data_IF_990321156210
#
_entry.id   IF_990321156210
#
_cell.length_a   1.000
_cell.length_b   1.000
_cell.length_c   1.000
_cell.angle_alpha   90.00
_cell.angle_beta   90.00
_cell.angle_gamma   90.00
#
_symmetry.space_group_name_H-M   'P 1'
#
loop_
_entity.id
_entity.type
_entity.pdbx_description
1 polymer ?
#
# COMPACT_ATOMS: atom_id res chain seq x y z
N UNK A 1 -0.66 -12.66 14.41
CA UNK A 1 -0.14 -12.42 12.89
C UNK A 1 -1.48 -14.18 12.48
N UNK A 2 -2.60 -13.78 12.22
CA UNK A 2 -3.35 -15.57 11.55
C UNK A 2 -2.42 -15.33 10.30
N UNK A 3 -2.44 -16.92 10.25
CA UNK A 3 -1.93 -17.23 9.02
C UNK A 3 -1.29 -16.60 8.36
N UNK A 4 0.10 -15.71 8.61
CA UNK A 4 0.68 -14.90 7.86
C UNK A 4 0.24 -13.35 7.53
N UNK A 5 -1.48 -12.95 8.13
CA UNK A 5 -1.82 -12.24 7.72
C UNK A 5 -1.46 -11.12 9.00
N UNK A 6 -1.88 -9.71 8.74
CA UNK A 6 -2.01 -8.98 9.74
C UNK A 6 -3.69 -8.37 9.57
N UNK A 7 -4.35 -9.06 10.78
CA UNK A 7 -5.71 -8.69 10.45
C UNK A 7 -6.25 -7.86 11.90
N UNK A 8 -7.22 -7.12 12.02
CA UNK A 8 -7.60 -6.37 13.31
C UNK A 8 -6.51 -5.64 13.73
N UNK A 9 -6.05 -5.65 15.25
CA UNK A 9 -5.59 -5.12 15.31
C UNK A 9 -4.14 -4.72 15.19
N UNK A 10 -3.35 -6.36 14.85
CA UNK A 10 -2.47 -6.32 14.21
C UNK A 10 -2.36 -5.17 13.15
N UNK A 11 -3.41 -4.93 12.15
CA UNK A 11 -3.21 -4.61 10.96
C UNK A 11 -3.44 -2.99 11.56
N UNK A 12 -4.23 -2.83 12.57
CA UNK A 12 -4.26 -0.97 13.07
C UNK A 12 -3.19 -1.11 13.23
N UNK A 13 -2.67 -1.57 14.06
CA UNK A 13 -1.04 -1.27 15.02
C UNK A 13 0.14 -0.95 13.93
N UNK A 14 0.12 -1.97 12.64
CA UNK A 14 0.95 -1.96 11.68
C UNK A 14 0.87 -0.83 10.86
N UNK A 15 -0.27 -0.31 10.38
CA UNK A 15 -1.11 0.51 9.78
C UNK A 15 -0.34 1.86 10.37
N UNK A 16 -0.53 1.88 11.60
CA UNK A 16 -0.38 3.09 12.09
C UNK A 16 1.03 3.84 12.00
N UNK A 17 1.57 2.36 12.65
CA UNK A 17 2.72 2.49 12.64
C UNK A 17 3.58 3.01 11.45
N UNK A 18 3.43 2.61 10.12
CA UNK A 18 3.73 2.35 8.83
C UNK A 18 3.36 4.15 8.44
N UNK A 19 2.41 4.55 8.87
CA UNK A 19 1.68 5.94 8.03
C UNK A 19 2.37 6.76 9.41
N UNK A 20 2.35 6.66 10.17
CA UNK A 20 3.44 7.48 10.96
C UNK A 20 4.71 7.95 10.49
N UNK A 21 5.64 6.95 10.18
CA UNK A 21 6.90 6.62 9.69
C UNK A 21 6.98 7.36 8.44
N UNK A 22 5.84 7.32 7.90
CA UNK A 22 6.34 7.91 6.15
C UNK A 22 5.72 9.30 6.50
N UNK A 23 4.71 9.78 7.27
CA UNK A 23 4.36 10.75 7.43
C UNK A 23 5.98 11.93 8.30
N UNK A 24 6.94 11.21 8.86
CA UNK A 24 7.56 11.61 9.42
C UNK A 24 8.93 12.00 8.24
N UNK A 25 9.07 11.40 7.34
CA UNK A 25 9.43 11.16 6.24
C UNK A 25 9.13 12.84 5.32
N UNK A 26 7.74 12.73 5.21
CA UNK A 26 7.43 13.70 4.19
C UNK A 26 7.44 15.32 5.02
N UNK A 27 7.35 15.02 6.79
CA UNK A 27 7.59 16.36 7.26
C UNK A 27 8.95 17.04 7.13
N UNK A 28 9.80 15.99 6.69
CA UNK A 28 11.58 16.42 6.38
C UNK A 28 11.31 16.60 4.87
N UNK A 29 10.62 16.68 4.30
CA UNK A 29 10.93 17.25 2.48
C UNK A 29 10.95 16.40 1.72
N UNK A 30 11.06 15.04 2.41
CA UNK A 30 11.25 13.68 1.58
C UNK A 30 10.15 12.94 0.84
N UNK A 31 10.30 12.83 -0.20
CA UNK A 31 8.83 11.33 -1.17
C UNK A 31 10.08 10.21 -0.80
N UNK A 32 9.49 9.12 -0.51
CA UNK A 32 10.15 7.99 -0.46
C UNK A 32 10.65 7.47 -1.57
N UNK A 33 9.36 7.22 -2.76
CA UNK A 33 9.20 6.80 -4.31
C UNK A 33 9.68 4.95 -4.05
N UNK A 34 9.82 4.48 -3.34
CA UNK A 34 10.19 2.55 -3.22
C UNK A 34 9.72 2.44 -2.07
N UNK A 35 8.39 2.42 -1.72
CA UNK A 35 7.49 1.80 -0.82
C UNK A 35 7.12 0.51 -1.08
N UNK A 36 7.70 -0.47 -0.41
CA UNK A 36 7.19 -1.74 -1.05
C UNK A 36 7.50 -3.01 0.76
N UNK A 37 7.17 -4.04 0.38
CA UNK A 37 7.14 -4.51 1.73
C UNK A 37 8.54 -5.35 1.57
N UNK A 38 9.38 -4.72 0.85
CA UNK A 38 10.69 -5.54 1.36
C UNK A 38 11.65 -4.43 1.99
N UNK A 39 11.42 -3.18 1.94
CA UNK A 39 11.65 -1.79 2.26
C UNK A 39 10.82 -1.60 3.22
N UNK A 40 9.94 -2.35 4.19
CA UNK A 40 9.38 -1.93 5.51
C UNK A 40 9.54 -3.22 6.49
N UNK A 41 10.66 -2.93 7.07
CA UNK A 41 10.98 -4.06 7.73
C UNK A 41 10.28 -4.28 9.20
N UNK A 42 9.69 -5.07 9.89
CA UNK A 42 9.37 -5.14 11.17
C UNK A 42 10.28 -5.39 12.61
N UNK A 43 10.63 -4.45 13.40
CA UNK A 43 11.04 -4.83 14.46
C UNK A 43 10.46 -5.15 15.55
N UNK A 44 10.96 -5.18 16.86
CA UNK A 44 10.14 -4.77 18.04
C UNK A 44 9.24 -3.75 18.46
N UNK A 45 9.92 -3.14 17.85
CA UNK A 45 8.95 -1.26 18.20
C UNK A 45 8.27 -0.87 16.97
N UNK A 46 8.15 -1.75 16.19
CA UNK A 46 7.03 -1.63 14.94
C UNK A 46 7.89 -1.38 13.45
N UNK A 47 7.37 -1.17 12.60
CA UNK A 47 7.43 -1.19 11.29
C UNK A 47 8.81 0.31 11.36
N UNK A 48 9.60 0.06 10.04
CA UNK A 48 10.90 0.48 9.90
C UNK A 48 10.58 0.55 8.36
N UNK A 49 11.33 1.66 7.85
CA UNK A 49 11.64 1.89 6.60
C UNK A 49 12.68 2.28 6.41
N UNK A 50 13.12 1.48 5.07
CA UNK A 50 14.39 1.29 4.59
C UNK A 50 14.74 1.41 3.31
N UNK A 51 15.94 1.88 2.66
CA UNK A 51 16.14 2.06 0.98
C UNK A 51 15.38 2.97 0.56
N UNK A 52 15.67 4.29 0.92
CA UNK A 52 14.67 5.41 0.56
C UNK A 52 15.14 5.57 -0.75
N UNK A 53 13.96 6.07 -1.80
CA UNK A 53 14.56 6.03 -3.40
C UNK A 53 15.22 7.39 -3.72
N UNK A 54 15.73 7.88 -2.58
CA UNK A 54 16.52 9.40 -2.97
C UNK A 54 17.83 9.39 -4.01
N UNK A 55 18.33 7.81 -3.57
CA UNK A 55 19.47 7.54 -4.54
C UNK A 55 18.80 8.05 -5.97
N UNK A 56 17.68 7.79 -6.56
CA UNK A 56 17.32 8.01 -8.01
C UNK A 56 17.64 9.44 -8.38
N UNK A 57 17.68 10.41 -6.97
CA UNK A 57 18.23 11.94 -7.90
C UNK A 57 16.58 12.63 -8.39
N UNK A 58 16.77 13.58 -8.02
CA UNK A 58 15.74 14.74 -8.41
C UNK A 58 15.07 14.95 -9.62
N UNK A 59 13.89 14.59 -9.97
CA UNK A 59 13.30 14.52 -10.95
C UNK A 59 13.60 13.82 -12.13
N UNK A 60 13.84 12.17 -11.73
CA UNK A 60 14.04 10.92 -11.92
C UNK A 60 12.95 9.79 -11.85
N UNK A 61 12.24 9.61 -13.15
CA UNK A 61 11.05 8.70 -12.70
C UNK A 61 11.57 7.54 -12.52
N UNK A 62 10.46 6.76 -12.17
CA UNK A 62 10.43 5.50 -12.14
C UNK A 62 10.45 4.12 -13.08
N UNK A 63 10.82 5.28 -14.58
CA UNK A 63 10.60 4.27 -15.90
C UNK A 63 12.13 5.21 -16.40
N UNK A 64 12.77 3.87 -16.55
CA UNK A 64 14.45 4.66 -17.24
C UNK A 64 13.97 4.95 -18.78
N UNK A 65 15.47 5.13 -19.10
CA UNK A 65 15.30 5.80 -20.68
C UNK A 65 14.31 4.85 -21.76
N UNK A 66 14.52 3.32 -21.32
CA UNK A 66 14.61 2.11 -22.07
C UNK A 66 13.15 1.99 -21.81
N UNK A 67 12.28 2.55 -21.14
CA UNK A 67 10.87 2.54 -20.66
C UNK A 67 10.76 1.04 -19.64
N UNK A 68 11.78 0.52 -19.04
CA UNK A 68 11.78 -0.32 -18.26
C UNK A 68 11.00 0.65 -16.63
N UNK A 69 10.41 -0.63 -15.65
CA UNK A 69 9.89 0.31 -15.08
C UNK A 69 10.89 0.36 -13.80
N UNK A 70 11.30 0.64 -12.82
CA UNK A 70 11.99 0.85 -11.81
C UNK A 70 11.10 0.64 -10.62
N UNK A 71 11.61 -0.69 -10.13
CA UNK A 71 10.34 -0.69 -8.72
C UNK A 71 9.37 -1.50 -8.94
N UNK A 72 8.59 -2.02 -8.08
CA UNK A 72 8.11 -3.22 -7.91
C UNK A 72 6.32 -2.82 -8.54
N UNK A 73 6.13 -3.57 -9.89
CA UNK A 73 5.11 -3.74 -9.95
C UNK A 73 3.88 -3.68 -9.23
N UNK A 74 2.92 -3.24 -8.39
CA UNK A 74 1.78 -3.44 -7.76
C UNK A 74 2.03 -2.48 -6.38
N UNK A 75 3.44 -2.18 -6.25
CA UNK A 75 3.40 -0.85 -5.13
C UNK A 75 4.18 0.30 -6.17
N UNK A 76 3.55 0.30 -6.96
CA UNK A 76 4.51 1.26 -8.13
C UNK A 76 2.82 2.26 -8.45
N UNK A 77 2.60 3.91 -7.66
CA UNK A 77 1.40 4.17 -8.08
C UNK A 77 1.01 4.53 -9.45
N UNK A 78 -0.09 3.97 -10.13
CA UNK A 78 0.31 3.88 -11.73
C UNK A 78 0.31 5.27 -12.33
N UNK A 79 -0.34 6.91 -11.58
CA UNK A 79 0.18 7.71 -12.01
C UNK A 79 1.86 8.44 -12.42
N UNK A 80 2.39 6.88 -11.68
CA UNK A 80 3.88 7.15 -11.23
C UNK A 80 4.07 6.10 -12.67
N UNK A 81 3.61 5.02 -13.53
CA UNK A 81 3.72 4.57 -14.23
C UNK A 81 3.24 4.97 -15.61
N UNK A 82 2.60 6.47 -15.45
CA UNK A 82 2.23 6.82 -16.83
C UNK A 82 3.04 8.04 -16.74
N UNK A 83 4.28 7.98 -15.99
CA UNK A 83 5.17 9.10 -16.19
C UNK A 83 4.91 10.20 -15.36
N UNK A 84 4.08 10.05 -14.39
CA UNK A 84 4.37 11.25 -12.98
C UNK A 84 5.27 11.43 -12.83
N UNK A 85 6.08 12.87 -11.58
CA UNK A 85 6.64 12.18 -10.87
C UNK A 85 6.40 12.02 -9.62
N UNK A 86 7.02 11.37 -8.53
CA UNK A 86 6.67 10.65 -7.26
C UNK A 86 6.66 12.10 -6.32
N UNK A 87 5.32 11.70 -5.72
CA UNK A 87 5.19 12.92 -4.43
C UNK A 87 4.52 11.96 -3.40
N UNK A 88 4.38 12.80 -2.17
CA UNK A 88 3.75 12.48 -1.19
C UNK A 88 2.30 11.47 -1.42
N UNK A 89 1.79 12.01 -2.39
CA UNK A 89 0.19 11.08 -2.55
C UNK A 89 0.68 9.70 -3.35
N UNK A 90 1.86 9.47 -3.98
CA UNK A 90 2.07 8.25 -4.71
C UNK A 90 2.85 7.92 -3.69
N UNK A 91 3.16 8.19 -2.59
CA UNK A 91 3.78 6.88 -1.52
C UNK A 91 2.66 6.03 -0.60
N UNK A 92 1.62 7.39 -0.40
CA UNK A 92 0.24 7.34 0.34
C UNK A 92 -0.26 5.78 -0.49
N UNK A 93 -0.40 5.82 -1.92
CA UNK A 93 -0.83 4.99 -2.27
C UNK A 93 -0.22 3.67 -2.26
N UNK A 94 1.13 3.76 -2.43
CA UNK A 94 2.21 2.83 -2.11
C UNK A 94 1.95 1.81 -0.81
N UNK A 95 1.96 2.78 -0.15
CA UNK A 95 1.83 2.68 2.11
C UNK A 95 -0.04 1.58 1.67
N UNK A 96 -0.61 1.85 0.96
CA UNK A 96 -1.83 1.28 1.10
C UNK A 96 -2.02 -0.21 0.17
N UNK A 97 -0.94 -0.24 -1.15
CA UNK A 97 -0.94 -1.58 -1.47
C UNK A 97 0.11 -2.55 -0.60
N UNK A 98 0.92 -2.01 0.23
CA UNK A 98 1.65 -2.45 1.28
C UNK A 98 0.79 -3.10 2.33
N UNK A 99 -0.30 -2.49 2.96
CA UNK A 99 -0.95 -2.92 3.99
C UNK A 99 -1.61 -3.79 3.50
N UNK A 100 -2.56 -3.29 2.31
CA UNK A 100 -3.45 -4.36 1.59
C UNK A 100 -2.51 -5.88 1.73
N UNK A 101 -1.22 -6.22 0.99
CA UNK A 101 -0.71 -7.05 0.99
C UNK A 101 -0.96 -7.53 2.71
N UNK A 102 0.20 -7.22 3.73
CA UNK A 102 -0.19 -7.08 5.25
C UNK A 102 -1.59 -7.77 5.19
N UNK A 103 -2.93 -7.55 5.15
CA UNK A 103 -4.09 -7.97 5.15
C UNK A 103 -4.23 -8.92 4.76
N UNK A 104 -3.62 -9.46 3.56
CA UNK A 104 -4.50 -10.32 2.78
C UNK A 104 -3.26 -11.58 2.42
N UNK A 105 -2.35 -11.37 2.68
CA UNK A 105 -1.07 -12.39 2.98
C UNK A 105 -0.82 -12.59 1.34
N UNK A 106 -1.44 -11.46 0.35
CA UNK A 106 -0.59 -12.06 -1.39
C UNK A 106 -0.56 -10.57 -1.38
N UNK A 107 0.21 -10.21 -2.52
CA UNK A 107 0.29 -9.04 -3.23
C UNK A 107 -1.52 -8.58 -4.04
N UNK A 108 -2.22 -7.37 -3.90
CA UNK A 108 -3.39 -7.46 -4.28
C UNK A 108 -3.37 -7.73 -5.54
N UNK A 109 -2.46 -7.09 -6.10
CA UNK A 109 -2.80 -6.69 -7.96
C UNK A 109 -1.86 -8.30 -8.72
N UNK A 110 -1.46 -8.68 -7.59
CA UNK A 110 -0.49 -10.13 -8.49
C UNK A 110 0.53 -9.95 -8.34
N UNK A 111 1.51 -11.01 -8.88
CA UNK A 111 2.92 -10.75 -9.39
C UNK A 111 3.31 -11.04 -10.30
N UNK A 112 2.42 -11.71 -11.75
CA UNK A 112 3.17 -11.82 -12.69
C UNK A 112 2.10 -11.86 -13.48
N UNK A 113 1.88 -12.07 -14.93
CA UNK A 113 3.42 -10.86 -15.90
C UNK A 113 2.94 -9.86 -15.13
N UNK A 114 4.18 -9.32 -15.33
CA UNK A 114 3.98 -8.05 -15.19
C UNK A 114 3.13 -7.04 -15.06
N UNK A 115 3.10 -7.62 -17.04
CA UNK A 115 1.90 -6.28 -17.48
C UNK A 115 0.55 -6.42 -16.83
N UNK A 116 0.01 -7.80 -16.67
CA UNK A 116 -1.28 -7.94 -16.19
C UNK A 116 -1.52 -6.97 -14.45
N UNK A 117 -0.38 -7.45 -14.12
CA UNK A 117 0.31 -6.62 -12.10
C UNK A 117 -0.11 -4.84 -12.71
N UNK A 118 0.54 -4.28 -13.83
CA UNK A 118 0.31 -2.64 -14.06
C UNK A 118 -1.10 -2.59 -14.89
N UNK A 119 -1.77 -3.52 -15.26
CA UNK A 119 -3.08 -3.43 -15.81
C UNK A 119 -4.39 -2.94 -14.70
N UNK A 120 -3.67 -4.11 -14.15
CA UNK A 120 -4.66 -4.18 -12.90
C UNK A 120 -4.58 -2.95 -11.74
N UNK A 121 -3.46 -2.68 -11.89
CA UNK A 121 -2.94 -1.61 -10.82
C UNK A 121 -3.93 0.20 -11.32
N UNK A 122 -3.40 0.28 -12.39
CA UNK A 122 -3.97 1.01 -13.78
C UNK A 122 -5.54 1.35 -13.79
N UNK A 123 -6.16 -0.02 -13.51
CA UNK A 123 -7.73 -0.42 -13.43
C UNK A 123 -8.39 -0.38 -11.74
N UNK A 124 -7.42 -0.21 -11.18
CA UNK A 124 -8.23 -0.17 -9.57
C UNK A 124 -8.70 -1.54 -9.45
N UNK A 125 -8.33 -3.03 -9.62
CA UNK A 125 -8.66 -4.18 -9.58
C UNK A 125 -7.78 -4.92 -8.53
N UNK A 126 -8.10 -4.62 -7.54
CA UNK A 126 -7.37 -5.19 -6.65
C UNK A 126 -7.99 -6.21 -5.98
N UNK A 127 -7.50 -7.62 -5.51
CA UNK A 127 -8.19 -8.31 -4.77
C UNK A 127 -7.81 -8.16 -3.36
N UNK A 128 -9.32 -7.61 -2.80
CA UNK A 128 -9.36 -7.25 -1.34
C UNK A 128 -10.06 -8.93 -0.57
N UNK A 129 -10.37 -9.80 -1.27
CA UNK A 129 -11.01 -10.77 -1.12
C UNK A 129 -10.99 -11.35 0.30
N UNK A 130 -11.58 -11.10 1.52
CA UNK A 130 -11.09 -11.78 3.04
C UNK A 130 -11.03 -10.39 3.79
N UNK A 131 -11.52 -9.64 3.35
CA UNK A 131 -11.84 -8.62 4.66
C UNK A 131 -13.00 -7.91 4.90
N UNK A 132 -13.03 -7.24 5.91
CA UNK A 132 -14.47 -6.87 6.32
C UNK A 132 -14.98 -5.73 5.04
N UNK A 133 -15.91 -5.23 5.09
CA UNK A 133 -16.30 -4.62 4.59
C UNK A 133 -15.97 -3.13 4.40
N UNK A 134 -15.90 -2.50 5.36
CA UNK A 134 -15.61 -1.47 5.64
C UNK A 134 -13.72 -0.78 4.90
N UNK A 135 -13.33 -1.62 5.61
CA UNK A 135 -11.62 -1.77 5.24
C UNK A 135 -11.79 -2.53 4.01
N UNK A 136 -12.26 -3.13 2.99
CA UNK A 136 -12.01 -3.39 2.30
C UNK A 136 -12.64 -1.93 0.58
N UNK A 137 -13.56 -1.35 1.46
CA UNK A 137 -14.23 -0.01 1.01
C UNK A 137 -13.03 1.05 1.07
N UNK A 138 -12.01 1.43 2.01
CA UNK A 138 -10.95 1.94 1.95
C UNK A 138 -10.31 1.66 1.12
N UNK A 139 -9.82 0.32 1.45
CA UNK A 139 -8.49 0.27 0.39
C UNK A 139 -8.69 0.61 -1.30
N UNK A 140 -10.30 0.22 -1.14
CA UNK A 140 -10.40 0.39 -3.19
C UNK A 140 -10.41 2.08 -3.34
N UNK A 141 -10.57 2.51 -2.19
CA UNK A 141 -10.57 4.12 -2.14
C UNK A 141 -9.24 4.46 -2.32
N UNK A 142 -8.49 4.34 -1.43
CA UNK A 142 -6.63 4.44 -1.01
C UNK A 142 -6.23 3.85 -2.49
N UNK A 143 -6.57 2.90 -3.27
CA UNK A 143 -5.86 2.21 -3.93
C UNK A 143 -6.88 2.80 -5.71
N UNK A 144 -7.54 3.88 -5.49
CA UNK A 144 -8.40 4.63 -6.61
C UNK A 144 -6.75 4.75 -7.90
N UNK A 145 -7.15 4.18 -8.91
CA UNK A 145 -6.11 5.11 -10.15
C UNK A 145 -6.56 6.46 -9.82
N UNK A 146 -7.99 7.07 -9.59
CA UNK A 146 -7.65 8.38 -10.32
C UNK A 146 -7.31 9.10 -8.58
N UNK A 147 -6.61 10.08 -8.19
CA UNK A 147 -5.63 10.62 -7.21
C UNK A 147 -6.82 11.53 -6.53
N UNK A 148 -7.71 11.64 -7.27
CA UNK A 148 -8.78 13.01 -6.87
C UNK A 148 -9.79 12.10 -5.83
N UNK A 149 -9.96 10.74 -6.26
CA UNK A 149 -10.99 9.81 -5.47
C UNK A 149 -10.10 9.07 -4.12
N UNK A 150 -8.96 9.24 -4.23
CA UNK A 150 -8.37 8.38 -3.12
C UNK A 150 -8.76 9.02 -1.40
N UNK A 151 -8.79 7.97 -0.68
CA UNK A 151 -9.14 8.36 0.84
C UNK A 151 -7.76 8.52 1.30
N UNK A 152 -7.59 10.18 2.57
CA UNK A 152 -6.38 9.65 3.17
C UNK A 152 -5.96 8.81 3.69
N UNK A 153 -4.35 8.76 3.80
CA UNK A 153 -3.99 7.51 4.80
C UNK A 153 -5.05 7.34 6.56
N UNK A 154 -4.91 8.72 6.89
CA UNK A 154 -5.95 8.50 8.56
C UNK A 154 -7.70 8.01 7.99
N UNK A 155 -8.17 8.04 7.03
CA UNK A 155 -8.96 7.91 6.43
C UNK A 155 -9.48 6.29 6.69
N UNK A 156 -8.22 5.41 6.15
CA UNK A 156 -7.95 4.24 6.06
C UNK A 156 -7.68 4.16 7.04
N UNK A 157 -6.62 4.46 7.97
CA UNK A 157 -6.65 3.76 9.15
C UNK A 157 -7.59 3.92 10.15
N UNK A 158 -8.75 4.76 10.09
CA UNK A 158 -9.80 4.41 10.68
C UNK A 158 -10.30 3.34 10.47
N UNK A 159 -10.63 2.98 9.08
CA UNK A 159 -11.98 2.51 8.52
C UNK A 159 -10.89 0.85 9.37
N UNK A 160 -9.80 0.68 9.24
CA UNK A 160 -9.17 -0.34 9.77
C UNK A 160 -9.54 -0.53 11.72
N UNK A 161 -9.72 0.38 11.84
CA UNK A 161 -9.65 0.70 13.36
C UNK A 161 -10.99 -0.05 13.60
N UNK A 162 -12.19 0.87 13.12
CA UNK A 162 -13.52 0.77 12.95
C UNK A 162 -13.59 -0.99 12.63
N UNK A 163 -13.14 -1.62 12.04
CA UNK A 163 -13.31 -3.31 11.63
C UNK A 163 -12.81 -3.84 12.71
N UNK A 164 -11.55 -3.28 13.41
CA UNK A 164 -10.80 -3.99 14.19
C UNK A 164 -11.57 -4.38 15.63
N UNK A 165 -12.71 -3.49 15.70
CA UNK A 165 -13.63 -3.62 16.84
C UNK A 165 -14.09 -4.97 17.08
N UNK A 166 -14.36 -5.33 15.93
CA UNK A 166 -15.06 -6.61 15.53
C UNK A 166 -13.91 -7.78 15.03
N UNK A 167 -13.63 -8.50 15.61
CA UNK A 167 -12.68 -9.26 15.60
C UNK A 167 -13.21 -10.72 14.48
N UNK A 168 -14.49 -11.00 14.34
CA UNK A 168 -15.13 -11.59 13.75
C UNK A 168 -15.36 -11.39 12.40
N UNK A 169 -15.96 -10.17 11.93
CA UNK A 169 -15.45 -9.77 10.48
C UNK A 169 -14.24 -10.37 9.99
N UNK A 170 -13.46 -10.23 10.62
CA UNK A 170 -12.14 -10.57 9.91
C UNK A 170 -11.41 -12.14 9.84
N UNK A 171 -12.41 -12.64 10.73
CA UNK A 171 -12.15 -14.56 10.61
C UNK A 171 -13.46 -14.94 9.08
N UNK A 172 -14.40 -14.41 9.53
CA UNK A 172 -16.05 -14.57 8.59
C UNK A 172 -15.57 -14.39 7.33
N UNK A 173 -14.91 -13.50 7.13
CA UNK A 173 -14.11 -12.86 5.75
C UNK A 173 -13.71 -13.93 4.89
N UNK A 174 -13.09 -14.68 5.85
CA UNK A 174 -11.92 -16.02 5.54
C UNK A 174 -12.96 -17.17 4.98
N UNK A 175 -14.36 -17.12 5.67
CA UNK A 175 -14.80 -18.60 6.02
C UNK A 175 -15.70 -18.82 5.42
N UNK A 176 -16.04 -17.52 4.87
CA UNK A 176 -17.59 -17.56 4.45
C UNK A 176 -17.70 -18.36 3.08
N UNK A 177 -16.76 -19.22 2.57
CA UNK A 177 -17.08 -20.23 1.28
C UNK A 177 -18.37 -21.24 1.93
#
# INVERSE_FOLDING_TARGET
>A
RANGRYVGDDLERLGRKLIEAVKAVHAAGIVHRDIKPTNVMVSNTGPVLVDFGIAMGEGESHVTRTGLVMGTPGFIAPEIIDGAESDEMSDWWSVASVLAFAATGEPVFGTKPMMAVLERAAAGSANLAGLPAGTMAAFRSALDPDRTKRCTPDELLQAIALDALNPQAWISGNTSD
#
